data_IF_105638462300
#
_entry.id   IF_105638462300
#
_cell.length_a   1.000
_cell.length_b   1.000
_cell.length_c   1.000
_cell.angle_alpha   90.00
_cell.angle_beta   90.00
_cell.angle_gamma   90.00
#
_symmetry.space_group_name_H-M   'P 1'
#
loop_
_entity.id
_entity.type
_entity.pdbx_description
1 polymer ?
#
# COMPACT_ATOMS: atom_id res chain seq x y z
N UNK A 1 -12.79 -2.79 -31.46
CA UNK A 1 -13.43 -4.70 -31.33
C UNK A 1 -13.70 -4.26 -29.64
N UNK A 2 -15.54 -4.33 -29.05
CA UNK A 2 -15.70 -4.31 -27.81
C UNK A 2 -14.45 -5.04 -27.05
N UNK A 3 -14.20 -4.78 -25.59
CA UNK A 3 -13.29 -5.64 -24.97
C UNK A 3 -14.34 -6.38 -24.42
N UNK A 4 -13.65 -7.81 -24.51
CA UNK A 4 -14.52 -9.79 -24.14
C UNK A 4 -13.34 -9.92 -23.44
N UNK A 5 -13.59 -10.33 -22.47
CA UNK A 5 -12.78 -11.18 -21.24
C UNK A 5 -12.69 -12.15 -21.70
N UNK A 6 -11.45 -13.00 -21.53
CA UNK A 6 -11.10 -14.40 -22.23
C UNK A 6 -11.97 -15.42 -21.16
N UNK A 7 -12.55 -15.99 -22.03
CA UNK A 7 -13.18 -17.35 -21.43
C UNK A 7 -12.54 -18.26 -20.72
N UNK A 8 -12.78 -18.95 -19.81
CA UNK A 8 -12.26 -20.41 -19.36
C UNK A 8 -11.33 -20.81 -20.14
N UNK A 9 -12.17 -21.13 -21.23
CA UNK A 9 -11.70 -21.97 -22.66
C UNK A 9 -10.55 -21.66 -23.43
N UNK A 10 -10.74 -20.25 -23.67
CA UNK A 10 -9.57 -19.56 -23.92
C UNK A 10 -8.63 -19.22 -23.38
N UNK A 11 -8.81 -18.93 -22.43
CA UNK A 11 -7.25 -18.43 -21.12
C UNK A 11 -6.66 -20.05 -20.93
N UNK A 12 -7.46 -21.06 -21.09
CA UNK A 12 -6.90 -22.26 -20.95
C UNK A 12 -5.85 -22.80 -22.00
N UNK A 13 -6.50 -22.58 -23.41
CA UNK A 13 -5.73 -22.68 -24.45
C UNK A 13 -4.59 -21.33 -25.02
N UNK A 14 -4.76 -20.27 -24.32
CA UNK A 14 -4.18 -19.52 -24.21
C UNK A 14 -2.49 -20.09 -23.31
N UNK A 15 -2.57 -19.92 -22.17
CA UNK A 15 -1.75 -20.65 -21.17
C UNK A 15 -1.08 -21.61 -21.74
N UNK A 16 -1.57 -22.60 -22.57
CA UNK A 16 -0.84 -23.66 -22.98
C UNK A 16 0.51 -23.23 -24.24
N UNK A 17 -0.06 -22.22 -24.73
CA UNK A 17 0.89 -22.21 -26.22
C UNK A 17 2.28 -21.23 -25.32
N UNK A 18 1.97 -20.80 -24.20
CA UNK A 18 3.01 -19.99 -23.35
C UNK A 18 3.68 -21.23 -22.92
N UNK A 19 5.30 -21.61 -23.31
CA UNK A 19 6.06 -22.34 -23.07
C UNK A 19 6.27 -22.77 -21.11
N UNK A 20 7.07 -22.07 -20.78
CA UNK A 20 7.16 -21.43 -19.26
C UNK A 20 6.00 -21.96 -18.30
N UNK A 21 4.67 -21.48 -19.02
CA UNK A 21 3.56 -21.37 -18.24
C UNK A 21 3.21 -22.76 -18.15
N UNK A 22 3.06 -23.62 -19.28
CA UNK A 22 2.39 -24.71 -20.02
C UNK A 22 3.42 -25.73 -18.71
N UNK A 23 4.75 -25.96 -19.18
CA UNK A 23 5.45 -25.96 -18.04
C UNK A 23 5.26 -26.27 -16.21
N UNK A 24 4.99 -25.29 -15.94
CA UNK A 24 4.40 -24.81 -14.43
C UNK A 24 2.90 -25.61 -14.61
N UNK A 25 2.17 -25.25 -15.06
CA UNK A 25 0.80 -26.25 -15.08
C UNK A 25 0.85 -27.59 -15.49
N UNK A 26 1.34 -28.04 -16.06
CA UNK A 26 1.62 -29.61 -16.45
C UNK A 26 1.52 -29.92 -18.01
N UNK A 27 2.31 -30.26 -18.85
CA UNK A 27 2.31 -30.06 -20.14
C UNK A 27 0.98 -30.49 -20.74
N UNK A 28 -0.17 -29.68 -21.58
CA UNK A 28 -1.35 -30.37 -21.81
C UNK A 28 -1.97 -30.64 -21.17
N UNK A 29 -2.71 -30.50 -19.96
CA UNK A 29 -2.67 -30.58 -19.16
C UNK A 29 -4.62 -29.80 -18.49
N UNK A 30 -5.79 -31.11 -18.46
CA UNK A 30 -6.52 -30.12 -17.89
C UNK A 30 -6.42 -28.86 -16.90
N UNK A 31 -7.35 -27.91 -17.05
CA UNK A 31 -6.84 -27.03 -16.20
C UNK A 31 -8.38 -26.40 -16.00
N UNK A 32 -8.81 -26.05 -14.19
CA UNK A 32 -9.83 -25.64 -13.53
C UNK A 32 -9.38 -23.97 -13.63
N UNK A 33 -10.37 -23.34 -14.29
CA UNK A 33 -10.43 -21.79 -14.73
C UNK A 33 -11.20 -21.22 -14.32
N UNK A 34 -11.17 -20.37 -12.88
CA UNK A 34 -11.84 -19.45 -12.07
C UNK A 34 -11.73 -17.89 -12.09
N UNK A 35 -12.84 -17.47 -12.35
CA UNK A 35 -12.58 -15.76 -11.88
C UNK A 35 -12.73 -15.82 -10.03
N UNK A 36 -11.91 -15.01 -10.23
CA UNK A 36 -12.22 -14.89 -8.47
C UNK A 36 -11.65 -13.39 -8.20
N UNK A 37 -11.90 -12.54 -8.60
CA UNK A 37 -11.78 -10.82 -8.65
C UNK A 37 -12.45 -10.31 -7.95
N UNK A 38 -12.68 -9.88 -6.62
CA UNK A 38 -13.92 -9.14 -5.68
C UNK A 38 -12.82 -7.55 -5.92
N UNK A 39 -11.83 -7.55 -6.96
CA UNK A 39 -10.98 -6.44 -6.76
C UNK A 39 -11.66 -5.11 -7.77
N UNK A 40 -11.13 -4.00 -7.53
CA UNK A 40 -11.92 -3.08 -7.75
C UNK A 40 -11.68 -2.39 -9.42
N UNK A 41 -10.35 -3.25 -9.65
CA UNK A 41 -9.93 -2.46 -11.29
C UNK A 41 -9.59 -3.64 -12.32
N UNK A 42 -9.64 -4.80 -12.03
CA UNK A 42 -8.97 -5.95 -12.70
C UNK A 42 -9.80 -7.71 -12.78
N UNK A 43 -9.49 -8.13 -13.73
CA UNK A 43 -10.22 -9.54 -13.83
C UNK A 43 -9.13 -10.39 -13.58
N UNK A 44 -9.21 -11.54 -12.21
CA UNK A 44 -8.41 -12.67 -11.73
C UNK A 44 -8.73 -13.10 -11.66
N UNK A 45 -8.45 -14.19 -12.34
CA UNK A 45 -8.35 -16.00 -12.36
C UNK A 45 -7.32 -16.24 -11.54
N UNK A 46 -7.89 -17.52 -10.92
CA UNK A 46 -7.28 -19.07 -10.13
C UNK A 46 -7.46 -20.06 -11.51
N UNK A 47 -5.92 -20.71 -12.10
CA UNK A 47 -6.06 -21.42 -12.63
C UNK A 47 -5.10 -22.49 -12.46
N UNK A 48 -5.82 -23.85 -12.40
CA UNK A 48 -5.18 -24.74 -11.40
C UNK A 48 -5.22 -26.09 -12.66
N UNK A 49 -4.33 -26.97 -12.29
CA UNK A 49 -4.23 -28.44 -12.86
C UNK A 49 -5.36 -29.10 -12.39
N UNK A 50 -6.37 -29.92 -12.73
CA UNK A 50 -7.57 -30.49 -12.43
C UNK A 50 -6.83 -31.86 -11.13
N UNK A 51 -5.48 -32.30 -12.07
CA UNK A 51 -5.14 -33.42 -11.16
C UNK A 51 -4.33 -33.23 -9.97
N UNK A 52 -3.59 -32.43 -9.62
CA UNK A 52 -2.48 -31.51 -9.65
C UNK A 52 -2.89 -29.81 -8.39
N UNK A 53 -3.68 -29.82 -8.43
CA UNK A 53 -3.92 -28.24 -7.72
C UNK A 53 -2.85 -27.06 -7.25
N UNK A 54 -1.66 -28.06 -6.28
CA UNK A 54 -0.45 -27.37 -6.28
C UNK A 54 0.28 -26.19 -7.44
N UNK A 55 -0.29 -27.34 -8.80
CA UNK A 55 0.34 -27.17 -9.95
C UNK A 55 -0.68 -25.77 -10.41
N UNK A 56 0.02 -24.65 -10.33
CA UNK A 56 -1.22 -23.12 -10.69
C UNK A 56 -0.88 -21.66 -10.50
N UNK A 57 -1.16 -20.88 -10.93
CA UNK A 57 -0.93 -19.74 -11.76
C UNK A 57 -2.12 -18.74 -11.20
N UNK A 58 -1.69 -17.03 -10.86
CA UNK A 58 -2.95 -16.18 -11.03
C UNK A 58 -2.84 -15.84 -12.38
N UNK A 59 -3.63 -15.29 -13.42
CA UNK A 59 -3.80 -14.61 -14.27
C UNK A 59 -4.88 -13.45 -13.82
N UNK A 60 -3.98 -12.50 -14.68
CA UNK A 60 -5.07 -10.90 -14.22
C UNK A 60 -4.89 -10.37 -15.60
N UNK A 61 -5.88 -9.55 -15.88
CA UNK A 61 -6.14 -8.75 -17.12
C UNK A 61 -6.99 -7.24 -16.84
N UNK A 62 -6.49 -6.26 -17.52
CA UNK A 62 -6.49 -5.28 -17.12
C UNK A 62 -8.42 -4.89 -18.36
N UNK A 63 -9.52 -4.03 -18.03
CA UNK A 63 -10.02 -4.04 -18.46
C UNK A 63 -10.21 -2.49 -19.17
N UNK A 64 -11.02 -2.16 -20.04
CA UNK A 64 -10.56 -0.42 -20.29
C UNK A 64 -11.48 0.19 -19.83
N UNK A 65 -12.06 -0.15 -18.87
CA UNK A 65 -12.95 0.65 -17.85
C UNK A 65 -12.35 0.35 -16.15
N UNK A 66 -12.51 1.24 -14.98
CA UNK A 66 -12.62 0.69 -13.56
C UNK A 66 -14.00 -0.14 -13.15
N UNK A 67 -13.70 -1.27 -13.21
CA UNK A 67 -14.67 -2.67 -12.40
C UNK A 67 -15.39 -2.17 -11.75
N UNK A 68 -14.92 -1.35 -10.71
CA UNK A 68 -16.05 -1.05 -9.50
C UNK A 68 -16.83 -0.08 -9.82
N UNK A 69 -16.80 0.33 -11.24
CA UNK A 69 -17.84 1.61 -11.59
C UNK A 69 -18.24 0.82 -12.83
N UNK A 70 -17.80 0.20 -13.60
CA UNK A 70 -18.08 -0.17 -14.71
C UNK A 70 -18.12 0.63 -16.03
N UNK A 71 -18.33 0.64 -16.62
CA UNK A 71 -17.91 1.47 -18.29
C UNK A 71 -18.24 2.71 -18.12
N UNK A 72 -19.08 3.04 -17.33
CA UNK A 72 -19.52 4.52 -16.88
C UNK A 72 -18.16 5.22 -16.37
N UNK A 73 -16.60 4.56 -16.20
CA UNK A 73 -15.68 5.15 -15.76
C UNK A 73 -13.96 4.42 -16.40
N UNK A 74 -13.52 5.13 -17.78
CA UNK A 74 -13.18 4.53 -18.79
C UNK A 74 -11.64 4.49 -17.82
N UNK A 75 -10.86 3.43 -18.12
CA UNK A 75 -9.55 3.82 -17.28
C UNK A 75 -8.89 2.92 -18.22
N UNK A 76 -7.18 3.71 -18.77
CA UNK A 76 -6.61 3.06 -19.44
C UNK A 76 -5.91 1.50 -19.27
N UNK A 77 -5.73 0.87 -19.90
CA UNK A 77 -5.25 -0.85 -19.64
C UNK A 77 -3.68 -1.04 -19.67
N UNK A 78 -3.06 0.09 -19.85
CA UNK A 78 -1.86 0.22 -19.61
C UNK A 78 -1.57 0.09 -18.36
N UNK A 79 -1.85 0.62 -17.28
CA UNK A 79 -1.78 0.03 -15.83
C UNK A 79 -1.09 -1.36 -15.46
N UNK A 80 -1.77 -2.06 -16.56
CA UNK A 80 -1.03 -3.52 -16.32
C UNK A 80 0.65 -3.47 -16.54
N UNK A 81 0.63 -3.02 -17.81
CA UNK A 81 2.10 -2.75 -18.14
C UNK A 81 3.03 -2.34 -16.37
N UNK A 82 2.46 -0.95 -15.95
CA UNK A 82 2.84 -0.29 -14.50
C UNK A 82 3.10 -1.36 -13.48
N UNK A 83 2.13 -2.13 -13.49
CA UNK A 83 1.66 -3.45 -12.40
C UNK A 83 3.26 -4.42 -12.81
N UNK A 84 3.28 -4.88 -14.11
CA UNK A 84 4.03 -5.97 -14.88
C UNK A 84 5.59 -5.15 -13.94
N UNK A 85 5.60 -4.10 -14.24
CA UNK A 85 7.63 -3.19 -14.68
C UNK A 85 7.20 -3.08 -13.04
N UNK A 86 6.67 -2.57 -12.28
CA UNK A 86 6.59 -2.44 -10.55
C UNK A 86 6.70 -3.83 -9.98
N UNK A 87 6.37 -4.64 -10.27
CA UNK A 87 6.08 -6.40 -9.57
C UNK A 87 7.76 -6.80 -10.19
N UNK A 88 7.84 -6.70 -10.85
CA UNK A 88 9.34 -7.26 -11.45
C UNK A 88 10.57 -6.45 -10.93
N UNK A 89 10.21 -4.68 -11.03
CA UNK A 89 10.95 -4.03 -10.29
C UNK A 89 11.16 -4.25 -8.88
N UNK A 90 10.38 -4.97 -8.01
CA UNK A 90 10.41 -5.12 -6.44
C UNK A 90 10.25 -6.57 -6.31
N UNK A 91 10.45 -7.26 -7.04
CA UNK A 91 10.87 -8.84 -7.29
C UNK A 91 12.46 -9.28 -7.07
N UNK A 92 13.26 -7.97 -8.14
CA UNK A 92 14.42 -8.05 -8.69
C UNK A 92 15.13 -7.50 -6.69
N UNK A 93 14.50 -6.36 -5.87
CA UNK A 93 14.70 -5.55 -5.02
C UNK A 93 14.29 -6.31 -3.68
N UNK A 94 13.33 -7.23 -3.60
CA UNK A 94 12.56 -8.30 -2.46
C UNK A 94 12.00 -9.13 -3.12
N UNK A 95 12.71 -10.39 -3.50
CA UNK A 95 12.34 -11.75 -4.01
C UNK A 95 11.22 -12.40 -3.07
N UNK A 96 11.62 -12.24 -1.94
CA UNK A 96 11.16 -12.91 -0.93
C UNK A 96 9.62 -12.41 -0.59
N UNK A 97 8.75 -10.99 -0.78
CA UNK A 97 8.12 -10.80 -0.46
C UNK A 97 6.98 -9.87 -1.66
N UNK A 98 7.26 -10.39 -3.11
CA UNK A 98 7.17 -9.95 -4.10
C UNK A 98 6.68 -11.34 -4.83
N UNK A 99 5.26 -11.25 -5.22
CA UNK A 99 5.32 -12.63 -6.39
C UNK A 99 5.57 -13.11 -7.56
N UNK A 100 6.35 -13.72 -8.12
CA UNK A 100 6.99 -13.98 -9.06
C UNK A 100 6.14 -13.94 -10.08
N UNK A 101 6.08 -12.63 -11.39
CA UNK A 101 5.97 -12.88 -12.70
C UNK A 101 6.51 -13.63 -13.67
N UNK A 102 5.86 -14.36 -14.29
CA UNK A 102 6.17 -15.84 -15.33
C UNK A 102 6.12 -14.82 -16.58
N UNK A 103 4.77 -14.39 -16.71
CA UNK A 103 4.23 -14.10 -18.15
C UNK A 103 3.84 -12.88 -18.14
N UNK A 104 4.10 -11.74 -19.35
CA UNK A 104 3.13 -11.10 -19.34
C UNK A 104 3.00 -10.59 -21.04
N UNK A 105 1.76 -10.19 -21.39
CA UNK A 105 1.49 -10.00 -22.92
C UNK A 105 0.57 -8.18 -23.21
N UNK A 106 1.32 -7.53 -23.75
CA UNK A 106 1.34 -6.35 -23.91
C UNK A 106 -0.22 -5.85 -24.56
N UNK A 107 -0.80 -6.74 -25.89
CA UNK A 107 -1.49 -6.75 -26.25
C UNK A 107 -2.82 -7.00 -25.72
N UNK A 108 -3.29 -8.16 -25.15
CA UNK A 108 -4.02 -8.92 -24.16
C UNK A 108 -4.32 -8.02 -22.63
N UNK A 109 -3.23 -7.19 -22.71
CA UNK A 109 -2.70 -6.22 -21.31
C UNK A 109 -3.09 -7.42 -19.91
N UNK A 110 -2.08 -8.33 -20.17
CA UNK A 110 -2.66 -9.33 -19.28
C UNK A 110 -1.66 -9.92 -18.36
N UNK A 111 -1.36 -10.12 -17.33
CA UNK A 111 -0.22 -11.38 -16.98
C UNK A 111 -0.54 -12.47 -15.43
N UNK A 112 0.65 -13.25 -15.73
CA UNK A 112 0.28 -14.75 -15.04
C UNK A 112 1.62 -14.45 -14.01
N UNK A 113 1.15 -14.77 -12.78
CA UNK A 113 1.67 -14.51 -11.84
C UNK A 113 1.96 -15.99 -10.94
N UNK A 114 2.84 -15.89 -9.63
CA UNK A 114 3.04 -16.86 -9.17
C UNK A 114 1.04 -16.81 -7.77
N UNK A 115 0.77 -18.11 -7.70
CA UNK A 115 -0.76 -18.38 -6.84
C UNK A 115 0.11 -18.59 -5.62
N UNK A 116 -0.61 -17.53 -4.66
CA UNK A 116 -0.23 -17.49 -3.09
C UNK A 116 -0.98 -18.53 -2.42
N UNK A 117 -1.42 -19.42 -2.73
CA UNK A 117 -2.52 -20.38 -2.55
C UNK A 117 -3.18 -20.80 -0.85
N UNK A 118 -2.06 -20.47 -0.26
CA UNK A 118 -1.75 -20.54 1.44
C UNK A 118 -1.87 -19.43 2.37
N UNK A 119 -1.74 -18.39 1.56
CA UNK A 119 -2.30 -17.05 1.74
C UNK A 119 -3.65 -16.29 2.10
N UNK A 120 -3.98 -15.55 2.76
CA UNK A 120 -4.84 -14.71 2.79
C UNK A 120 -4.53 -13.06 3.04
N UNK A 121 -5.84 -12.30 2.34
CA UNK A 121 -5.56 -11.05 2.09
C UNK A 121 -5.72 -10.31 3.39
N UNK A 122 -4.42 -9.96 3.78
CA UNK A 122 -4.10 -9.45 5.27
C UNK A 122 -5.04 -8.69 6.19
N UNK A 123 -6.55 -7.55 5.41
CA UNK A 123 -7.09 -7.24 5.35
C UNK A 123 -8.21 -8.04 6.14
N UNK A 124 -8.46 -8.95 5.41
CA UNK A 124 -9.42 -10.08 6.34
C UNK A 124 -9.01 -10.87 6.77
N UNK A 125 -7.52 -10.89 7.39
CA UNK A 125 -7.04 -11.71 8.69
C UNK A 125 -7.15 -10.45 9.65
N UNK A 126 -7.34 -9.36 9.23
CA UNK A 126 -6.93 -8.28 10.58
C UNK A 126 -8.29 -8.42 10.87
N UNK A 127 -9.55 -8.18 9.94
CA UNK A 127 -10.82 -8.16 10.69
C UNK A 127 -11.08 -9.31 11.68
N UNK A 128 -10.71 -10.57 10.93
CA UNK A 128 -10.67 -11.66 11.89
C UNK A 128 -9.74 -12.07 12.93
N UNK A 129 -8.90 -10.85 13.52
CA UNK A 129 -8.33 -11.15 14.45
C UNK A 129 -7.15 -11.99 14.42
N UNK A 130 -6.79 -12.55 13.48
CA UNK A 130 -5.49 -13.23 13.10
C UNK A 130 -4.06 -12.56 13.79
N UNK A 131 -2.97 -13.09 14.03
CA UNK A 131 -2.01 -12.32 14.33
C UNK A 131 -1.32 -12.94 13.29
N UNK A 132 -0.36 -12.01 12.75
CA UNK A 132 0.95 -12.58 11.84
C UNK A 132 1.60 -12.47 12.58
N UNK A 133 2.66 -13.19 13.05
CA UNK A 133 4.03 -13.11 14.25
C UNK A 133 4.96 -12.14 13.34
N UNK A 134 5.33 -12.57 12.05
CA UNK A 134 6.59 -12.10 11.25
C UNK A 134 6.15 -10.90 10.52
N UNK A 135 4.74 -10.49 10.71
CA UNK A 135 4.42 -9.33 9.54
C UNK A 135 4.81 -7.90 9.44
N UNK A 136 5.32 -7.30 10.59
CA UNK A 136 6.50 -6.08 10.93
C UNK A 136 7.53 -7.00 10.13
N UNK A 137 8.36 -7.81 10.49
CA UNK A 137 9.83 -7.84 10.15
C UNK A 137 10.10 -7.78 8.54
N UNK A 138 8.61 -8.68 7.95
CA UNK A 138 8.89 -8.44 6.48
C UNK A 138 8.28 -7.19 5.80
N UNK A 139 7.48 -6.45 6.19
CA UNK A 139 6.66 -5.29 5.64
C UNK A 139 8.15 -4.45 6.13
N UNK A 140 8.91 -4.23 6.70
CA UNK A 140 9.71 -3.21 7.29
C UNK A 140 11.05 -3.48 6.15
N UNK A 141 11.01 -4.96 5.97
CA UNK A 141 12.43 -5.12 5.08
C UNK A 141 11.94 -4.91 3.49
N UNK A 142 10.27 -5.06 3.27
CA UNK A 142 9.86 -4.52 1.76
C UNK A 142 10.44 -3.00 1.49
N UNK A 143 9.74 -2.35 2.57
CA UNK A 143 9.48 -0.97 2.67
C UNK A 143 11.11 -0.28 2.61
N UNK A 144 12.12 -0.82 2.96
CA UNK A 144 13.71 -0.50 3.54
C UNK A 144 14.20 -0.57 2.00
N UNK A 145 13.91 -1.54 1.33
CA UNK A 145 14.63 -2.54 0.27
C UNK A 145 13.95 -1.67 -1.04
N UNK A 146 12.61 -1.38 -0.99
CA UNK A 146 11.93 -0.89 -2.79
C UNK A 146 12.32 0.79 -2.62
N UNK A 147 11.67 1.02 -1.19
CA UNK A 147 11.87 2.63 -1.28
C UNK A 147 13.58 3.21 -1.32
N UNK A 148 14.33 2.18 -0.70
CA UNK A 148 15.48 3.14 -0.77
C UNK A 148 16.63 2.54 -2.41
N UNK A 149 16.61 1.40 -2.82
CA UNK A 149 17.07 1.01 -3.87
C UNK A 149 16.50 1.56 -5.08
N UNK A 150 15.16 2.10 -4.92
CA UNK A 150 14.52 3.18 -5.99
C UNK A 150 15.06 4.43 -6.18
N UNK A 151 15.47 4.87 -5.01
CA UNK A 151 15.89 6.34 -4.77
C UNK A 151 17.24 7.20 -5.43
N UNK A 152 17.45 8.59 -5.37
CA UNK A 152 18.38 8.79 -5.83
C UNK A 152 19.81 8.82 -4.43
N UNK A 153 19.16 8.35 -3.36
CA UNK A 153 20.63 8.02 -2.45
C UNK A 153 21.07 6.76 -2.51
N UNK A 154 20.58 5.87 -4.31
CA UNK A 154 20.95 5.11 -4.73
C UNK A 154 21.60 4.82 -5.95
N UNK A 155 20.66 5.24 -6.88
CA UNK A 155 20.42 5.06 -8.19
C UNK A 155 21.65 6.59 -8.59
N UNK A 156 22.34 6.73 -9.58
CA UNK A 156 22.78 7.82 -10.29
C UNK A 156 21.56 8.25 -10.99
N UNK A 157 21.74 9.75 -10.87
CA UNK A 157 21.24 10.60 -11.28
C UNK A 157 20.01 10.83 -12.29
N UNK A 158 20.88 10.31 -13.99
CA UNK A 158 20.56 9.96 -14.76
C UNK A 158 19.61 8.83 -15.12
N UNK A 159 20.00 7.97 -14.46
CA UNK A 159 19.28 6.37 -14.55
C UNK A 159 17.87 6.77 -13.81
N UNK A 160 17.95 7.22 -12.33
CA UNK A 160 17.02 8.18 -12.07
C UNK A 160 16.12 8.68 -12.53
N UNK A 161 16.38 9.52 -13.49
CA UNK A 161 15.48 10.78 -14.40
C UNK A 161 15.00 9.63 -15.91
N UNK A 162 16.27 8.63 -15.94
CA UNK A 162 14.83 8.09 -16.90
C UNK A 162 13.64 6.70 -16.53
N UNK A 163 14.38 6.20 -15.24
CA UNK A 163 13.39 5.39 -14.61
C UNK A 163 12.14 6.48 -14.19
N UNK A 164 11.79 7.85 -13.90
CA UNK A 164 11.32 8.58 -13.59
C UNK A 164 10.05 8.71 -14.45
N UNK A 165 10.97 8.87 -16.12
CA UNK A 165 10.60 9.34 -17.17
C UNK A 165 9.44 8.01 -17.18
N UNK A 166 10.14 7.07 -17.31
CA UNK A 166 9.52 5.40 -17.48
C UNK A 166 7.91 5.69 -16.35
N UNK A 167 8.02 5.98 -15.67
CA UNK A 167 7.19 5.22 -14.82
C UNK A 167 6.33 6.59 -14.55
N UNK A 168 5.74 7.42 -15.54
CA UNK A 168 4.58 8.28 -15.67
C UNK A 168 3.54 7.11 -15.41
N UNK A 169 3.26 7.81 -14.50
CA UNK A 169 0.95 6.82 -14.55
C UNK A 169 -0.25 7.62 -13.86
N UNK A 170 -0.12 8.54 -15.32
CA UNK A 170 -1.05 9.96 -15.01
C UNK A 170 -2.45 9.69 -14.53
N UNK A 171 -3.37 8.89 -15.43
CA UNK A 171 -4.71 8.42 -14.75
C UNK A 171 -4.70 7.71 -13.47
N UNK A 172 -3.74 6.69 -13.22
CA UNK A 172 -3.69 6.59 -11.38
C UNK A 172 -3.84 7.31 -10.71
N UNK A 173 -2.39 7.85 -11.01
CA UNK A 173 -2.06 9.26 -10.16
C UNK A 173 -3.30 10.69 -9.76
N UNK A 174 -3.76 10.31 -10.96
CA UNK A 174 -5.43 11.72 -11.10
C UNK A 174 -6.40 11.01 -9.82
N UNK A 175 -6.30 9.16 -10.27
CA UNK A 175 -7.26 8.79 -9.04
C UNK A 175 -6.83 9.31 -7.98
N UNK A 176 -5.49 9.28 -7.22
CA UNK A 176 -5.01 9.16 -6.40
C UNK A 176 -5.10 11.20 -6.04
N UNK A 177 -4.81 11.79 -6.57
CA UNK A 177 -5.09 12.80 -6.20
C UNK A 177 -6.40 13.39 -5.67
N UNK A 178 -7.29 13.30 -6.64
CA UNK A 178 -8.66 13.23 -6.49
C UNK A 178 -9.31 12.67 -5.37
N UNK A 179 -9.08 11.18 -5.19
CA UNK A 179 -9.93 10.40 -4.23
C UNK A 179 -9.09 10.27 -2.70
N UNK A 180 -8.14 10.94 -2.36
CA UNK A 180 -7.24 10.51 -1.34
C UNK A 180 -7.37 12.41 -1.15
N UNK A 181 -7.33 13.26 -1.77
CA UNK A 181 -6.34 14.43 -1.03
C UNK A 181 -7.06 15.54 -2.05
N UNK A 182 -8.30 15.36 -2.57
CA UNK A 182 -9.94 16.31 -2.89
C UNK A 182 -10.76 16.17 -2.44
N UNK A 183 -11.37 15.11 -3.09
CA UNK A 183 -12.73 14.76 -3.16
C UNK A 183 -13.13 14.77 -1.47
N UNK A 184 -12.60 14.07 -0.48
CA UNK A 184 -12.56 13.74 1.14
C UNK A 184 -12.92 15.20 1.41
N UNK A 185 -12.38 16.23 1.15
CA UNK A 185 -12.55 17.59 1.81
C UNK A 185 -13.00 18.46 1.23
N UNK A 186 -14.15 17.45 0.50
CA UNK A 186 -15.42 18.63 -0.43
C UNK A 186 -17.01 18.13 -0.10
N UNK A 187 -17.62 18.87 -0.72
CA UNK A 187 -19.56 17.79 -1.17
C UNK A 187 -18.83 17.11 -2.55
N UNK A 188 -18.69 16.24 -2.48
CA UNK A 188 -18.20 15.08 -3.72
C UNK A 188 -19.23 14.15 -4.05
N UNK A 189 -19.85 14.31 -5.35
CA UNK A 189 -20.94 13.20 -5.52
C UNK A 189 -19.90 11.53 -4.99
N UNK A 190 -18.71 11.74 -4.93
CA UNK A 190 -18.06 10.04 -5.41
C UNK A 190 -17.93 9.82 -3.62
N UNK A 191 -18.38 11.16 -2.64
CA UNK A 191 -18.10 10.75 -1.12
C UNK A 191 -19.23 9.99 -0.74
N UNK A 192 -19.34 8.53 0.51
CA UNK A 192 -20.28 7.98 0.52
C UNK A 192 -20.13 8.31 2.36
N UNK A 193 -21.13 8.97 3.11
CA UNK A 193 -21.22 8.92 4.37
C UNK A 193 -22.23 7.87 5.20
N UNK A 194 -21.82 7.79 6.20
CA UNK A 194 -22.64 6.76 7.02
C UNK A 194 -23.68 7.54 7.46
N UNK A 195 -24.62 7.19 7.25
CA UNK A 195 -25.91 8.03 7.60
C UNK A 195 -26.12 8.40 9.44
N UNK A 196 -25.17 7.78 10.16
CA UNK A 196 -25.04 8.46 11.54
C UNK A 196 -24.18 9.49 12.07
N UNK A 197 -22.76 9.21 10.92
CA UNK A 197 -21.78 10.01 10.90
C UNK A 197 -22.74 11.36 11.34
N UNK A 198 -21.99 12.34 12.62
CA UNK A 198 -22.20 13.65 12.62
C UNK A 198 -22.08 14.35 11.53
N UNK A 199 -22.82 15.02 11.34
CA UNK A 199 -22.59 16.73 10.09
C UNK A 199 -21.84 17.51 10.74
N UNK A 200 -21.47 17.87 11.74
CA UNK A 200 -20.21 18.56 12.28
C UNK A 200 -18.67 17.81 11.86
N UNK A 201 -18.65 16.37 11.71
CA UNK A 201 -17.46 15.80 11.39
C UNK A 201 -17.35 15.93 10.20
N UNK A 202 -18.41 16.21 8.79
CA UNK A 202 -18.19 16.39 7.85
C UNK A 202 -18.21 17.55 7.36
N UNK A 203 -18.64 18.55 8.41
CA UNK A 203 -18.50 20.02 8.21
C UNK A 203 -16.96 20.51 8.38
N UNK A 204 -16.72 19.57 9.21
CA UNK A 204 -15.32 20.04 9.97
C UNK A 204 -13.97 19.79 9.07
N UNK A 205 -14.30 18.33 7.66
CA UNK A 205 -13.39 18.51 6.99
C UNK A 205 -13.13 19.20 5.13
N UNK A 206 -14.50 20.25 5.33
CA UNK A 206 -15.00 21.15 4.19
C UNK A 206 -14.42 22.56 4.91
N UNK A 207 -14.82 22.95 6.05
CA UNK A 207 -14.34 24.37 6.64
C UNK A 207 -13.27 24.60 7.44
N UNK A 208 -12.21 23.25 8.05
CA UNK A 208 -11.49 23.24 8.67
C UNK A 208 -10.11 23.88 8.46
N UNK A 209 -9.84 25.12 8.20
CA UNK A 209 -8.51 25.62 7.57
C UNK A 209 -7.69 24.95 8.27
N UNK A 210 -7.10 24.84 9.30
CA UNK A 210 -5.67 23.96 9.35
C UNK A 210 -5.80 22.63 8.57
N UNK A 211 -6.71 21.98 8.92
CA UNK A 211 -7.03 20.61 7.91
C UNK A 211 -6.88 20.63 6.65
N UNK A 212 -7.57 21.69 6.06
CA UNK A 212 -7.50 21.90 4.42
C UNK A 212 -5.82 21.99 3.75
N UNK A 213 -5.67 23.20 4.80
CA UNK A 213 -3.67 23.80 4.92
C UNK A 213 -3.16 22.39 4.45
N UNK A 214 -3.04 20.80 5.43
CA UNK A 214 -2.23 20.00 5.81
C UNK A 214 -2.70 18.82 4.81
N UNK A 215 -3.84 19.29 4.29
CA UNK A 215 -4.03 18.19 3.42
C UNK A 215 -3.49 18.60 2.15
N UNK A 216 -3.94 19.81 1.12
CA UNK A 216 -3.29 20.40 0.64
C UNK A 216 -1.54 20.41 0.11
N UNK A 217 -0.81 20.44 1.44
CA UNK A 217 0.37 20.11 1.68
C UNK A 217 1.12 18.86 1.43
N UNK A 218 0.17 17.71 1.77
CA UNK A 218 -0.01 16.67 1.43
C UNK A 218 -0.32 16.58 -0.57
N UNK A 219 -0.84 17.04 -0.72
CA UNK A 219 -1.30 16.69 -2.16
C UNK A 219 0.03 17.06 -2.74
N UNK A 220 0.71 18.65 -2.25
CA UNK A 220 1.38 18.94 -3.54
C UNK A 220 2.48 17.92 -3.20
N UNK A 221 3.23 17.63 -2.48
CA UNK A 221 4.20 16.46 -2.01
C UNK A 221 4.30 15.33 -2.74
N UNK A 222 2.58 14.54 -3.26
CA UNK A 222 2.58 13.58 -4.18
C UNK A 222 2.53 13.95 -5.31
N UNK A 223 2.43 15.32 -5.86
CA UNK A 223 2.58 15.58 -7.37
C UNK A 223 3.57 15.88 -7.65
N UNK A 224 4.21 16.50 -6.91
CA UNK A 224 6.06 16.96 -7.02
C UNK A 224 7.30 16.44 -6.61
N UNK A 225 6.87 15.56 -5.31
CA UNK A 225 7.97 14.79 -5.10
C UNK A 225 8.76 13.29 -5.12
N UNK A 226 9.04 13.28 -6.58
CA UNK A 226 9.88 12.26 -7.17
C UNK A 226 10.64 11.45 -6.44
N UNK A 227 10.31 10.97 -4.88
CA UNK A 227 11.40 10.28 -4.96
C UNK A 227 12.29 8.83 -4.59
N UNK A 228 11.19 8.09 -4.76
CA UNK A 228 11.20 6.53 -5.21
C UNK A 228 10.20 6.31 -5.98
N UNK A 229 10.34 4.76 -7.09
CA UNK A 229 9.14 3.98 -7.14
C UNK A 229 8.82 3.38 -5.75
N UNK A 230 6.99 4.43 -5.96
CA UNK A 230 6.22 3.49 -5.06
C UNK A 230 5.56 2.70 -5.54
N UNK A 231 4.91 1.28 -4.99
CA UNK A 231 4.11 0.69 -5.22
C UNK A 231 2.70 1.77 -5.12
N UNK A 232 2.35 2.65 -4.45
CA UNK A 232 1.47 3.93 -5.13
C UNK A 232 -0.31 3.34 -4.52
N UNK A 233 0.20 2.31 -3.93
CA UNK A 233 -1.66 1.93 -3.43
C UNK A 233 -0.95 0.71 -2.38
N UNK A 234 -0.35 0.92 -1.31
CA UNK A 234 0.34 -0.16 -0.38
C UNK A 234 -0.64 -0.25 1.01
N UNK A 235 -2.11 -0.77 1.22
CA UNK A 235 -2.68 -0.77 1.99
C UNK A 235 -2.74 -2.31 2.59
N UNK A 236 -3.79 -2.71 3.80
CA UNK A 236 -3.77 -4.35 4.16
C UNK A 236 -4.44 -5.26 2.84
N UNK A 237 -5.24 -4.49 2.00
CA UNK A 237 -6.07 -5.01 0.77
C UNK A 237 -5.01 -5.59 -0.20
N UNK A 238 -3.87 -5.28 -0.50
CA UNK A 238 -2.56 -5.40 -1.23
C UNK A 238 -1.65 -6.32 -0.96
N UNK A 239 -1.44 -6.79 0.82
CA UNK A 239 -0.82 -7.40 1.00
C UNK A 239 -1.37 -9.14 1.10
N UNK A 240 -0.82 -10.45 1.22
CA UNK A 240 -1.30 -11.44 1.55
C UNK A 240 -0.37 -11.95 2.32
N UNK A 241 -0.83 -12.64 3.38
CA UNK A 241 0.26 -13.34 4.39
C UNK A 241 -0.40 -14.59 4.83
N UNK A 242 0.32 -15.79 5.34
CA UNK A 242 0.28 -16.36 6.08
C UNK A 242 0.84 -16.34 7.61
N UNK A 243 1.23 -17.11 8.27
CA UNK A 243 1.90 -17.96 9.30
C UNK A 243 3.30 -16.60 9.31
N UNK A 244 4.07 -17.24 8.17
CA UNK A 244 5.53 -17.48 8.14
C UNK A 244 5.49 -16.78 7.00
N UNK A 245 4.90 -16.17 6.10
CA UNK A 245 5.43 -15.82 4.94
C UNK A 245 4.07 -14.64 4.40
N UNK A 246 4.42 -12.74 3.55
CA UNK A 246 4.09 -12.24 3.56
C UNK A 246 4.39 -11.63 2.23
N UNK A 247 3.44 -11.58 1.25
CA UNK A 247 3.88 -11.13 0.10
C UNK A 247 3.37 -9.39 -0.35
N UNK A 248 3.55 -8.76 -1.15
CA UNK A 248 3.31 -7.55 -1.40
C UNK A 248 2.21 -7.77 -2.80
N UNK A 249 1.25 -7.40 -3.26
CA UNK A 249 0.68 -7.78 -4.82
C UNK A 249 -0.01 -6.04 -4.48
N UNK A 250 -0.37 -6.26 -6.68
CA UNK A 250 -1.66 -4.73 -6.71
C UNK A 250 -0.39 -3.76 -7.14
N UNK A 251 0.98 -3.30 -7.49
CA UNK A 251 1.33 -2.24 -7.54
C UNK A 251 0.99 -1.62 -8.75
N UNK A 252 -0.08 -1.84 -9.09
CA UNK A 252 -0.55 -0.66 -10.15
C UNK A 252 -0.81 0.47 -10.37
N UNK A 253 -0.44 1.41 -9.17
CA UNK A 253 -0.43 2.74 -9.40
C UNK A 253 0.76 3.13 -8.95
N UNK A 254 1.76 2.30 -9.70
CA UNK A 254 3.28 2.39 -9.31
C UNK A 254 3.68 3.67 -10.14
N UNK A 255 4.47 4.49 -9.45
CA UNK A 255 4.98 5.92 -10.12
C UNK A 255 5.87 6.40 -9.40
N UNK A 256 7.01 7.32 -9.64
CA UNK A 256 8.07 7.87 -8.70
C UNK A 256 7.25 9.13 -7.83
N UNK A 257 7.02 8.97 -6.83
CA UNK A 257 6.69 9.93 -5.79
C UNK A 257 7.12 9.72 -4.49
N UNK A 258 6.56 10.12 -3.39
CA UNK A 258 7.02 10.71 -1.94
C UNK A 258 7.40 9.22 -1.05
N UNK A 259 8.12 9.11 -0.59
CA UNK A 259 8.75 7.55 -0.12
C UNK A 259 7.59 7.46 1.32
N UNK A 260 7.46 8.71 1.54
CA UNK A 260 6.29 8.84 2.89
C UNK A 260 4.72 8.41 2.97
N UNK A 261 4.78 8.27 1.43
CA UNK A 261 3.15 7.71 0.53
C UNK A 261 2.51 6.11 1.14
N UNK A 262 3.80 5.41 0.83
CA UNK A 262 3.68 3.79 1.01
C UNK A 262 3.46 3.79 1.96
N UNK A 263 4.68 4.56 3.19
CA UNK A 263 4.53 3.83 5.08
C UNK A 263 3.26 4.28 5.35
N UNK A 264 3.11 5.25 4.90
CA UNK A 264 1.44 5.93 5.44
C UNK A 264 0.54 5.47 4.60
N UNK A 265 0.33 5.36 3.86
CA UNK A 265 -0.87 4.12 3.54
C UNK A 265 -0.99 2.40 4.53
N UNK A 266 0.09 2.24 4.96
CA UNK A 266 0.29 0.92 5.52
C UNK A 266 0.13 1.47 6.95
N UNK A 267 -0.04 2.12 7.72
CA UNK A 267 0.48 2.37 8.72
C UNK A 267 -1.12 2.94 9.20
N UNK A 268 -1.69 4.05 8.10
CA UNK A 268 -3.24 4.03 8.31
C UNK A 268 -4.29 2.91 8.42
N UNK A 269 -3.71 1.58 7.49
CA UNK A 269 -4.65 0.94 7.90
C UNK A 269 -4.46 0.17 8.97
N UNK A 270 -3.39 -0.34 9.54
CA UNK A 270 -3.49 -0.88 10.88
C UNK A 270 -3.90 0.10 11.94
N UNK A 271 -3.71 1.35 11.75
CA UNK A 271 -5.14 2.19 12.80
C UNK A 271 -6.48 1.91 12.53
N UNK A 272 -6.85 2.03 11.06
CA UNK A 272 -8.32 1.95 10.56
C UNK A 272 -8.78 0.38 11.68
N UNK A 273 -8.12 -0.44 11.40
CA UNK A 273 -8.10 -1.92 11.81
C UNK A 273 -8.54 -1.85 13.69
N UNK A 274 -7.38 -0.84 14.34
CA UNK A 274 -7.25 -0.49 15.23
C UNK A 274 -8.61 -0.19 15.73
N UNK A 275 -8.88 0.57 15.89
CA UNK A 275 -10.37 1.42 16.21
C UNK A 275 -11.25 0.47 16.13
N UNK A 276 -11.58 -0.14 14.74
CA UNK A 276 -12.82 -0.95 14.29
C UNK A 276 -12.60 -2.46 15.44
N UNK A 277 -11.81 -2.50 16.21
CA UNK A 277 -11.35 -3.94 16.71
C UNK A 277 -12.26 -4.09 18.14
N UNK A 278 -12.23 -2.73 18.66
CA UNK A 278 -13.14 -2.58 19.91
C UNK A 278 -14.55 -3.79 19.05
N UNK A 279 -15.13 -3.56 18.21
CA UNK A 279 -16.80 -4.07 17.66
C UNK A 279 -16.40 -5.44 17.69
N UNK A 280 -15.47 -5.67 17.00
CA UNK A 280 -14.77 -7.05 16.23
C UNK A 280 -14.55 -8.08 17.14
N UNK A 281 -13.58 -7.86 18.11
CA UNK A 281 -13.11 -8.40 19.10
C UNK A 281 -14.37 -8.98 19.92
N UNK A 282 -15.13 -7.78 20.65
CA UNK A 282 -16.84 -8.48 21.07
C UNK A 282 -17.81 -9.31 20.50
N UNK A 283 -16.80 -9.27 19.55
CA UNK A 283 -18.39 -10.39 19.08
C UNK A 283 -18.04 -12.12 19.30
N UNK A 284 -18.64 -12.89 20.05
CA UNK A 284 -18.05 -14.03 20.24
C UNK A 284 -17.46 -13.72 21.60
N UNK A 285 -18.41 -12.86 22.90
CA UNK A 285 -17.51 -12.58 23.97
C UNK A 285 -15.82 -12.71 23.83
N UNK A 286 -15.22 -12.12 22.67
CA UNK A 286 -13.76 -11.82 22.83
C UNK A 286 -13.59 -10.73 23.77
N UNK A 287 -11.84 -10.76 24.15
CA UNK A 287 -11.56 -9.69 24.51
C UNK A 287 -10.79 -9.51 23.39
N UNK A 288 -11.08 -8.07 23.19
CA UNK A 288 -10.17 -7.23 21.91
C UNK A 288 -8.42 -6.69 22.16
N UNK A 289 -8.65 -6.80 23.39
CA UNK A 289 -7.17 -5.48 24.11
C UNK A 289 -6.05 -6.45 23.55
N UNK A 290 -5.73 -7.75 23.45
CA UNK A 290 -4.43 -8.11 23.30
C UNK A 290 -4.07 -7.81 21.36
N UNK A 291 -5.05 -7.72 20.75
CA UNK A 291 -4.93 -7.65 19.40
C UNK A 291 -5.38 -6.47 19.07
N UNK A 292 -5.85 -5.49 19.56
CA UNK A 292 -5.22 -3.76 19.38
C UNK A 292 -3.82 -3.45 19.51
N UNK A 293 -3.41 -4.31 21.08
CA UNK A 293 -2.13 -3.78 21.98
C UNK A 293 -1.41 -4.64 20.50
N UNK A 294 -1.30 -5.64 19.55
CA UNK A 294 -0.28 -6.24 18.59
C UNK A 294 -1.01 -5.33 17.21
N UNK A 295 -1.71 -4.68 16.88
CA UNK A 295 -2.15 -3.46 16.08
C UNK A 295 -0.97 -2.72 16.46
N UNK A 296 -1.70 -2.34 17.17
CA UNK A 296 0.02 -1.04 17.78
C UNK A 296 1.13 -1.17 17.63
N UNK A 297 1.68 -2.40 18.00
CA UNK A 297 2.50 -3.11 18.12
C UNK A 297 3.36 -3.08 16.45
N UNK A 298 2.25 -3.33 15.68
CA UNK A 298 2.68 -3.80 14.29
C UNK A 298 2.83 -2.20 13.81
N UNK A 299 2.10 -1.46 14.14
CA UNK A 299 2.74 0.53 13.78
C UNK A 299 4.12 0.76 13.77
N UNK A 300 4.27 0.41 15.62
CA UNK A 300 5.43 0.89 16.27
C UNK A 300 6.80 0.47 15.24
N UNK A 301 6.66 -1.37 15.20
CA UNK A 301 7.68 -2.60 14.73
C UNK A 301 7.88 -1.75 13.07
N UNK A 302 6.66 -1.67 12.35
CA UNK A 302 6.82 -1.14 10.94
C UNK A 302 8.28 -0.02 10.93
N UNK A 303 7.76 1.07 11.54
CA UNK A 303 8.12 1.83 11.27
C UNK A 303 9.29 2.43 11.79
N UNK A 304 9.85 1.80 12.90
CA UNK A 304 11.29 1.37 13.57
C UNK A 304 11.87 0.54 12.66
N UNK A 305 11.86 -0.31 12.32
CA UNK A 305 12.25 -1.58 11.54
C UNK A 305 12.29 -0.89 10.36
N UNK A 306 11.61 -0.52 9.46
CA UNK A 306 11.77 0.28 8.43
C UNK A 306 12.89 1.61 8.60
N UNK A 307 12.99 2.29 9.59
CA UNK A 307 13.90 3.52 9.72
C UNK A 307 15.17 2.81 9.85
N UNK A 308 15.58 1.79 10.45
CA UNK A 308 16.51 1.33 11.11
C UNK A 308 17.58 0.41 9.79
N UNK A 309 16.47 -0.29 8.96
CA UNK A 309 16.74 -1.19 7.68
C UNK A 309 17.83 -0.08 6.78
N UNK A 310 16.09 1.18 6.57
CA UNK A 310 16.59 2.19 5.69
C UNK A 310 17.72 2.74 5.62
N UNK A 311 18.36 3.61 6.83
CA UNK A 311 19.58 3.55 7.20
C UNK A 311 20.91 2.71 6.87
N UNK A 312 20.55 1.93 7.56
CA UNK A 312 21.47 0.47 7.44
C UNK A 312 22.23 0.45 5.74
N UNK A 313 21.04 0.19 5.05
CA UNK A 313 21.03 0.00 3.79
C UNK A 313 21.88 1.59 2.84
N UNK A 314 21.74 2.50 3.28
CA UNK A 314 22.45 3.70 3.20
C UNK A 314 23.85 3.92 3.48
N UNK A 315 24.05 3.35 4.61
CA UNK A 315 25.57 3.43 5.22
C UNK A 315 26.43 1.95 4.48
N UNK A 316 25.66 0.97 4.29
CA UNK A 316 26.28 -0.13 3.68
C UNK A 316 26.64 0.17 1.92
N UNK A 317 25.82 1.07 1.39
CA UNK A 317 26.01 1.56 0.12
C UNK A 317 27.21 2.35 0.06
N UNK A 318 27.30 3.68 0.84
CA UNK A 318 28.37 4.54 0.54
C UNK A 318 29.71 3.89 1.26
N UNK A 319 29.48 3.03 2.30
CA UNK A 319 30.93 2.09 2.45
C UNK A 319 31.38 1.35 1.56
N UNK A 320 30.61 0.32 0.99
CA UNK A 320 30.89 -0.56 -0.39
C UNK A 320 31.44 0.23 -1.71
N UNK A 321 30.89 1.27 -1.05
CA UNK A 321 31.68 2.22 -2.87
C UNK A 321 32.50 2.61 -2.43
N UNK A 322 33.73 2.80 -1.10
CA UNK A 322 35.11 3.42 -0.89
C UNK A 322 36.00 1.94 -1.09
N UNK A 323 35.49 0.71 -1.19
CA UNK A 323 36.25 -0.15 -1.54
C UNK A 323 36.54 -0.23 -3.07
N UNK A 324 37.56 0.55 -3.02
CA UNK A 324 38.10 0.73 -4.77
C UNK A 324 38.55 -0.02 -5.27
N UNK A 325 38.34 -1.67 -5.03
CA UNK A 325 38.64 -2.74 -5.47
C UNK A 325 38.28 -3.75 -6.05
N UNK A 326 36.82 -3.38 -6.39
CA UNK A 326 35.82 -4.24 -6.61
C UNK A 326 35.42 -3.44 -7.88
N UNK A 327 35.07 -2.88 -8.64
CA UNK A 327 33.60 -2.17 -9.93
C UNK A 327 34.39 -1.21 -10.65
N UNK A 328 35.72 -0.26 -10.21
CA UNK A 328 36.33 0.60 -10.81
C UNK A 328 35.22 2.19 -11.20
N UNK A 329 33.83 2.04 -10.17
CA UNK A 329 32.37 2.98 -10.62
C UNK A 329 33.36 3.16 -8.71
N UNK A 330 33.58 4.70 -8.94
CA UNK A 330 33.25 5.55 -7.95
C UNK A 330 32.03 6.22 -7.31
N UNK A 331 31.03 5.26 -6.50
CA UNK A 331 30.03 6.11 -5.76
C UNK A 331 30.20 7.00 -4.76
N UNK A 332 29.73 8.60 -5.02
CA UNK A 332 30.22 9.43 -4.04
C UNK A 332 29.45 9.64 -3.11
N UNK A 333 29.38 9.88 -2.01
CA UNK A 333 28.47 9.36 -0.84
C UNK A 333 27.59 11.06 -0.85
N UNK A 334 26.01 10.61 -0.30
CA UNK A 334 25.02 11.78 -0.77
C UNK A 334 26.13 13.44 -0.58
N UNK A 335 25.90 13.14 0.75
CA UNK A 335 26.90 14.85 0.89
C UNK A 335 28.09 15.12 0.33
N UNK A 336 28.72 14.41 -0.29
CA UNK A 336 30.14 14.69 -0.64
C UNK A 336 31.17 14.23 0.33
N UNK A 337 32.13 14.60 0.40
CA UNK A 337 33.77 14.62 1.11
C UNK A 337 32.68 15.26 2.94
N UNK A 338 33.06 14.03 3.92
CA UNK A 338 32.64 13.94 5.27
C UNK A 338 33.67 13.54 6.05
N UNK A 339 35.22 13.83 6.30
CA UNK A 339 36.26 13.18 7.22
C UNK A 339 35.55 12.05 8.15
N UNK A 340 34.72 12.60 9.03
CA UNK A 340 34.40 12.30 10.37
C UNK A 340 32.94 11.75 10.38
N UNK A 341 32.32 11.73 9.22
CA UNK A 341 30.69 11.00 8.74
C UNK A 341 29.74 11.61 9.58
N UNK A 342 30.40 12.92 10.52
CA UNK A 342 29.30 13.42 11.30
C UNK A 342 28.29 14.11 10.49
N UNK A 343 28.24 14.88 9.59
CA UNK A 343 27.41 15.48 8.73
C UNK A 343 27.00 14.55 7.82
N UNK A 344 27.47 13.60 7.66
CA UNK A 344 26.41 12.45 6.90
C UNK A 344 25.29 11.86 7.93
N UNK A 345 25.72 11.14 9.24
CA UNK A 345 24.90 10.63 10.06
C UNK A 345 23.27 12.08 10.37
N UNK A 346 24.18 13.05 10.68
CA UNK A 346 23.09 14.44 11.03
C UNK A 346 22.20 14.08 9.49
N UNK A 347 22.44 14.52 8.84
CA UNK A 347 21.56 14.40 7.63
C UNK A 347 20.77 13.28 7.83
N UNK A 348 21.11 12.47 7.43
CA UNK A 348 20.37 10.99 7.48
C UNK A 348 19.37 11.13 8.47
N UNK A 349 19.76 11.63 10.06
CA UNK A 349 18.75 11.81 10.71
C UNK A 349 17.30 12.72 10.68
N UNK A 350 18.29 14.30 10.13
CA UNK A 350 17.43 14.74 9.63
C UNK A 350 16.36 14.55 8.45
N UNK A 351 16.81 13.75 7.49
CA UNK A 351 16.09 13.43 6.55
C UNK A 351 15.02 11.97 7.14
N UNK A 352 15.28 11.46 8.19
CA UNK A 352 14.48 10.23 8.65
C UNK A 352 13.30 10.92 9.23
N UNK A 353 13.36 12.29 10.26
CA UNK A 353 12.87 12.68 10.42
C UNK A 353 11.93 13.83 9.87
N UNK A 354 11.69 14.06 8.84
CA UNK A 354 11.24 14.44 7.49
C UNK A 354 10.44 13.53 7.12
N UNK A 355 10.81 12.02 6.97
CA UNK A 355 9.98 11.10 6.31
C UNK A 355 8.95 10.93 7.03
N UNK A 356 9.11 10.77 8.53
CA UNK A 356 8.44 10.45 9.88
C UNK A 356 7.46 11.86 9.47
N UNK A 357 7.47 12.60 9.48
CA UNK A 357 6.53 13.58 9.59
C UNK A 357 5.42 13.52 8.51
N UNK A 358 6.32 13.53 7.08
CA UNK A 358 5.60 13.53 6.28
C UNK A 358 4.83 12.03 5.76
N UNK A 359 5.24 11.11 6.64
CA UNK A 359 4.46 9.70 6.81
C UNK A 359 3.09 9.68 7.60
N UNK A 360 3.11 10.69 8.48
CA UNK A 360 1.97 11.08 9.03
C UNK A 360 1.18 11.69 8.77
N UNK A 361 1.24 12.44 8.03
CA UNK A 361 0.79 13.29 6.63
C UNK A 361 -0.18 12.71 6.21
N UNK A 362 0.47 11.43 5.14
CA UNK A 362 -0.16 10.78 4.53
C UNK A 362 -1.16 9.75 5.19
N UNK A 363 -0.67 9.18 6.50
CA UNK A 363 -1.45 8.39 7.52
C UNK A 363 -2.95 9.18 7.26
N UNK A 364 -2.50 10.49 7.45
CA UNK A 364 -4.01 11.23 7.91
C UNK A 364 -4.58 10.82 7.01
N UNK A 365 -4.35 11.54 5.55
CA UNK A 365 -5.07 11.55 4.39
C UNK A 365 -6.29 10.17 3.99
N UNK A 366 -5.07 8.74 4.22
CA UNK A 366 -5.18 7.72 4.17
C UNK A 366 -6.32 7.13 4.75
N UNK A 367 -6.37 7.59 6.04
CA UNK A 367 -7.36 7.37 7.01
C UNK A 367 -8.87 8.09 6.86
N UNK A 368 -8.51 9.45 6.79
CA UNK A 368 -9.79 10.20 5.82
C UNK A 368 -10.69 9.65 5.14
N UNK A 369 -9.86 9.63 3.71
CA UNK A 369 -10.31 9.05 2.58
C UNK A 369 -10.73 7.68 2.41
N UNK A 370 -10.55 6.71 3.60
CA UNK A 370 -10.95 5.45 3.87
C UNK A 370 -12.47 5.72 4.71
N UNK A 371 -12.60 6.60 5.17
CA UNK A 371 -14.48 6.87 6.19
C UNK A 371 -15.20 7.48 5.08
N UNK A 372 -15.18 8.59 4.85
CA UNK A 372 -15.45 9.51 3.94
C UNK A 372 -15.73 8.72 2.48
N UNK A 373 -14.61 8.57 2.07
CA UNK A 373 -14.42 8.75 0.39
C UNK A 373 -15.13 7.59 -0.06
N UNK A 374 -15.09 7.04 -1.41
CA UNK A 374 -15.83 5.82 -2.57
C UNK A 374 -15.12 4.93 -1.63
N UNK A 375 -14.11 4.66 -1.68
CA UNK A 375 -13.39 3.63 -1.93
C UNK A 375 -13.11 2.97 0.25
N UNK A 376 -13.97 2.67 0.64
CA UNK A 376 -14.02 1.81 2.35
C UNK A 376 -12.91 0.85 2.32
N UNK A 377 -13.17 0.87 4.07
CA UNK A 377 -12.53 -0.31 4.61
C UNK A 377 -13.43 -1.34 5.18
N UNK A 378 -13.65 -2.71 4.69
CA UNK A 378 -13.93 -3.95 5.19
C UNK A 378 -14.00 -3.56 7.09
N UNK A 379 -12.89 -3.67 7.73
CA UNK A 379 -13.05 -3.51 8.96
C UNK A 379 -14.23 -2.45 9.65
N UNK A 380 -14.41 -1.97 9.06
CA UNK A 380 -15.40 -0.32 9.47
C UNK A 380 -16.74 -0.87 8.76
N UNK A 381 -16.95 -0.76 7.60
CA UNK A 381 -18.18 -0.97 6.60
C UNK A 381 -19.11 -1.85 7.26
N UNK A 382 -18.50 -3.40 7.61
CA UNK A 382 -19.05 -4.26 7.78
C UNK A 382 -19.62 -4.38 9.66
N UNK A 383 -19.48 -3.03 10.19
CA UNK A 383 -19.91 -3.14 11.37
C UNK A 383 -21.78 -2.41 11.14
N UNK A 384 -22.85 -3.21 11.22
CA UNK A 384 -24.08 -3.37 10.81
C UNK A 384 -24.83 -2.11 11.61
N UNK A 385 -24.24 -2.19 12.79
CA UNK A 385 -24.92 -1.03 13.94
C UNK A 385 -24.55 0.45 13.35
N UNK A 386 -25.01 1.15 13.06
CA UNK A 386 -24.77 2.64 12.49
C UNK A 386 -24.11 3.56 13.45
N UNK A 387 -24.94 3.91 14.80
CA UNK A 387 -24.36 4.47 15.76
C UNK A 387 -22.94 4.03 16.18
N UNK A 388 -22.75 2.31 16.45
CA UNK A 388 -21.36 2.22 16.57
C UNK A 388 -20.50 2.34 15.68
N UNK A 389 -20.55 2.20 14.62
CA UNK A 389 -20.05 2.43 13.23
C UNK A 389 -19.48 3.90 12.87
N UNK A 390 -20.37 4.92 13.46
CA UNK A 390 -20.01 6.31 13.55
C UNK A 390 -19.27 6.75 14.56
N UNK A 391 -19.47 5.98 15.89
CA UNK A 391 -18.53 6.20 16.88
C UNK A 391 -16.83 5.66 16.42
N UNK A 392 -16.77 4.51 15.64
CA UNK A 392 -15.16 4.30 15.26
C UNK A 392 -15.03 5.36 14.29
N UNK A 393 -15.59 5.39 13.27
CA UNK A 393 -15.45 6.96 11.85
C UNK A 393 -15.10 7.63 12.30
N UNK A 394 -16.28 8.42 13.98
CA UNK A 394 -15.48 9.76 14.37
C UNK A 394 -14.29 9.65 14.94
N UNK A 395 -14.14 8.00 16.07
CA UNK A 395 -12.47 8.37 16.48
C UNK A 395 -11.06 8.10 15.38
N UNK A 396 -11.94 7.43 14.15
CA UNK A 396 -11.06 7.53 13.13
C UNK A 396 -10.78 9.07 12.76
N UNK A 397 -11.73 9.60 12.45
CA UNK A 397 -11.44 11.48 11.78
C UNK A 397 -10.63 12.21 12.74
N UNK A 398 -10.70 12.08 13.87
CA UNK A 398 -10.09 12.66 15.03
C UNK A 398 -8.31 12.20 14.90
N UNK A 399 -8.18 10.88 15.10
CA UNK A 399 -7.08 10.53 15.08
C UNK A 399 -6.04 11.10 13.46
N UNK A 400 -6.97 10.57 12.75
CA UNK A 400 -6.36 11.67 11.62
C UNK A 400 -6.05 12.65 11.23
N UNK A 401 -7.04 13.34 11.85
CA UNK A 401 -6.53 15.31 12.01
C UNK A 401 -5.58 15.25 12.62
N UNK A 402 -5.06 14.69 13.48
CA UNK A 402 -4.61 14.82 14.63
C UNK A 402 -3.32 14.59 14.13
N UNK A 403 -2.58 13.45 13.29
CA UNK A 403 -2.03 13.33 13.05
C UNK A 403 -1.58 13.61 11.69
N UNK A 404 -2.69 14.61 10.89
CA UNK A 404 -2.34 15.25 9.72
C UNK A 404 -1.79 16.77 10.08
N UNK A 405 -2.28 17.57 11.01
CA UNK A 405 -2.48 18.63 11.51
C UNK A 405 -1.09 19.15 12.52
N UNK A 406 -0.87 17.62 13.16
CA UNK A 406 0.16 18.29 14.09
C UNK A 406 1.28 17.12 14.05
N UNK A 407 1.52 16.84 12.85
CA UNK A 407 2.42 16.13 12.41
C UNK A 407 4.02 16.36 12.97
N UNK A 408 4.26 18.22 12.26
CA UNK A 408 5.64 18.75 13.19
C UNK A 408 5.78 18.56 14.40
N UNK A 409 5.00 18.21 15.09
CA UNK A 409 5.12 18.12 16.69
C UNK A 409 5.41 16.89 17.38
N UNK A 410 4.70 15.57 16.23
CA UNK A 410 5.67 14.42 16.66
C UNK A 410 6.38 13.91 15.89
N UNK A 411 7.59 13.53 17.03
CA UNK A 411 8.58 12.93 16.86
C UNK A 411 8.93 11.96 17.26
N UNK A 412 7.94 11.09 17.78
CA UNK A 412 8.38 9.62 17.73
C UNK A 412 7.53 8.44 17.29
N UNK A 413 7.16 7.30 17.19
CA UNK A 413 6.17 7.05 16.67
C UNK A 413 5.02 6.44 17.66
N UNK A 414 5.95 5.78 19.11
CA UNK A 414 5.40 6.32 20.36
C UNK A 414 3.89 7.08 20.69
N UNK A 415 4.29 7.63 20.30
CA UNK A 415 3.17 9.10 20.49
C UNK A 415 2.19 9.13 19.52
N UNK A 416 1.99 8.32 18.61
CA UNK A 416 1.29 7.83 17.53
C UNK A 416 0.12 6.92 18.45
N UNK A 417 0.62 5.74 18.87
CA UNK A 417 0.07 5.09 19.45
C UNK A 417 -0.66 5.62 20.77
N UNK A 418 0.36 6.28 21.43
CA UNK A 418 -0.41 6.46 22.77
C UNK A 418 -1.51 7.78 22.23
N UNK A 419 -1.77 8.48 21.09
CA UNK A 419 -2.97 9.43 20.73
C UNK A 419 -4.10 8.47 20.42
N UNK A 420 -3.75 7.60 19.78
CA UNK A 420 -4.82 6.60 19.04
C UNK A 420 -5.60 5.78 20.58
N UNK A 421 -4.53 5.03 21.14
CA UNK A 421 -5.07 4.87 22.56
C UNK A 421 -6.16 5.74 23.41
N UNK A 422 -5.32 7.14 23.52
CA UNK A 422 -6.43 7.88 24.47
C UNK A 422 -7.33 8.03 23.92
N UNK A 423 -8.00 8.30 22.63
CA UNK A 423 -8.87 8.73 21.49
C UNK A 423 -9.82 6.88 21.47
N UNK A 424 -8.98 5.98 21.80
CA UNK A 424 -10.12 4.99 21.89
C UNK A 424 -10.60 4.85 23.30
N UNK A 425 -9.97 5.40 24.25
CA UNK A 425 -10.61 5.11 25.65
C UNK A 425 -11.41 6.13 25.73
N UNK A 426 -11.89 7.15 25.19
CA UNK A 426 -12.61 8.46 25.30
C UNK A 426 -13.89 7.62 25.22
N UNK A 427 -14.82 7.49 26.40
CA UNK A 427 -16.21 7.25 26.63
C UNK A 427 -16.97 8.62 25.30
N UNK A 428 -17.90 8.40 24.46
CA UNK A 428 -18.87 8.81 24.17
C UNK A 428 -19.81 9.79 25.36
N UNK A 429 -18.91 11.01 25.57
CA UNK A 429 -19.70 11.59 26.63
C UNK A 429 -20.78 12.36 25.69
N UNK A 430 -22.44 12.14 26.18
CA UNK A 430 -23.13 11.83 25.28
C UNK A 430 -23.26 13.23 24.04
N UNK A 431 -23.55 12.97 23.13
CA UNK A 431 -24.37 13.89 21.96
C UNK A 431 -25.84 14.32 23.09
#
# INVERSE_FOLDING_TARGET
MEFEALTSSELAAYLHRIPAVNALLGDDSELDVVEVGDGNLNYVYFVSNVRTPQQSVVVKQAPPFLRLVGEAWPLTRHRMEHEVAALRRFGELCPQHVPRVYHADNELFLMVMQRLASHRILRQGLKDGIVYPKLAAHMSTYLARTLFYGSDLFLDAAAKKEAAGVGINSELCKITEELVFTFPFEDHPSNVYSAALPKAAIERLRHHVPLRVAAAQMKWAFMNHAETLLHGDLHTGSIMANQDETYVIDPEFAFYGPMAFDVGALLANFLLAFFSREWHGRQNDGDPKPFQAWLLKQVVDVWNGFATQFVALWREHEESANDNSKNGATVTPFIGDDANHECAEAYRAAFMRQLFTDTLGFVGCKMIRRVVGMAKVAEITSIPDAAVRAAVEVRCLQCAEALLVQRESLTRIEEVIELASALQMQREVGV
#
